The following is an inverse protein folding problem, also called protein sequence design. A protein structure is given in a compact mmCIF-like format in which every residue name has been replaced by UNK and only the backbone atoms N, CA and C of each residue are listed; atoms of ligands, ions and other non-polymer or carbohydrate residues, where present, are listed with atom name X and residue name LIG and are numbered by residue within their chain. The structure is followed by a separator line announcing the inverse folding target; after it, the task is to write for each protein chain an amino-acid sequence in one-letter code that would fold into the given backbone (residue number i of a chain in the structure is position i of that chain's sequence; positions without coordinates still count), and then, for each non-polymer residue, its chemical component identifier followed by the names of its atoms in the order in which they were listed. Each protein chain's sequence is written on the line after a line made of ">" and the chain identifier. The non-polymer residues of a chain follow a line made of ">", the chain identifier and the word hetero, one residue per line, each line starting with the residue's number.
data_IF_942686320897
#
_entry.id   IF_942686320897
#
_cell.length_a   1.000
_cell.length_b   1.000
_cell.length_c   1.000
_cell.angle_alpha   90.00
_cell.angle_beta   90.00
_cell.angle_gamma   90.00
#
_symmetry.space_group_name_H-M   'P 1'
#
loop_
_entity.id
_entity.type
_entity.pdbx_description
1 polymer ?
#
# COMPACT_ATOMS: atom_id res chain seq x y z
N UNK A 1 13.58 12.73 -6.93
CA UNK A 1 12.61 12.59 -8.07
C UNK A 1 12.04 10.90 -7.78
N UNK A 2 12.97 10.40 -8.15
CA UNK A 2 12.01 8.63 -7.83
C UNK A 2 11.58 8.47 -6.70
N UNK A 3 11.76 8.67 -5.75
CA UNK A 3 11.05 8.55 -4.15
C UNK A 3 9.41 9.45 -4.19
N UNK A 4 9.33 10.42 -4.97
CA UNK A 4 7.96 10.48 -5.35
C UNK A 4 7.09 9.95 -6.05
N UNK A 5 7.62 9.28 -6.94
CA UNK A 5 6.68 8.43 -7.92
C UNK A 5 6.39 7.16 -7.20
N UNK A 6 7.56 6.76 -6.66
CA UNK A 6 7.02 5.37 -5.58
C UNK A 6 6.15 5.82 -4.53
N UNK A 7 6.20 6.71 -3.50
CA UNK A 7 5.15 7.21 -3.13
C UNK A 7 4.16 7.00 -3.61
N UNK A 8 3.62 7.88 -4.63
CA UNK A 8 2.46 7.96 -5.06
C UNK A 8 1.96 6.86 -5.64
N UNK A 9 2.66 6.21 -6.29
CA UNK A 9 2.33 4.38 -6.32
C UNK A 9 1.90 3.54 -5.31
N UNK A 10 2.78 3.44 -4.13
CA UNK A 10 2.57 3.07 -2.94
C UNK A 10 1.20 3.80 -2.59
N UNK A 11 0.83 5.05 -2.34
CA UNK A 11 -0.33 5.81 -1.80
C UNK A 11 -1.69 4.98 -2.28
N UNK A 12 -1.60 5.50 -4.09
CA UNK A 12 -2.74 4.85 -5.08
C UNK A 12 -2.85 3.40 -4.23
N UNK A 13 -1.70 2.34 -4.19
CA UNK A 13 -2.32 0.54 -3.85
C UNK A 13 -2.76 0.75 -3.04
N UNK A 14 -2.51 1.05 -1.97
CA UNK A 14 -2.83 1.13 -0.85
C UNK A 14 -4.31 1.50 -0.31
N UNK A 15 -4.47 2.98 -0.89
CA UNK A 15 -6.00 3.58 -1.11
C UNK A 15 -7.05 2.74 -2.12
N UNK A 16 -6.49 2.10 -2.95
CA UNK A 16 -7.27 0.92 -3.58
C UNK A 16 -7.52 -0.15 -2.78
N UNK A 17 -6.66 -0.78 -2.27
CA UNK A 17 -6.89 -2.28 -1.43
C UNK A 17 -7.84 -1.55 -0.13
N UNK A 18 -7.78 -0.55 0.68
CA UNK A 18 -8.35 -0.14 1.17
C UNK A 18 -9.90 -0.41 0.90
N UNK A 19 -9.92 0.46 -0.28
CA UNK A 19 -11.35 0.72 -0.57
C UNK A 19 -12.18 -0.48 -0.62
N UNK A 20 -11.17 -1.32 -2.22
CA UNK A 20 -11.87 -2.91 -1.34
C UNK A 20 -12.49 -3.48 -0.76
N UNK A 21 -11.11 -3.73 0.51
CA UNK A 21 -11.74 -4.60 1.70
C UNK A 21 -12.58 -3.61 2.68
N UNK A 22 -12.65 -2.21 2.69
CA UNK A 22 -13.10 -1.97 3.94
C UNK A 22 -14.73 -1.31 3.31
N UNK A 23 -14.70 -0.66 1.80
CA UNK A 23 -15.62 0.41 1.53
C UNK A 23 -14.87 1.62 1.81
N UNK A 24 -14.33 2.19 2.53
CA UNK A 24 -13.25 3.30 2.96
C UNK A 24 -12.76 4.25 1.98
N UNK A 25 -13.30 5.39 1.95
CA UNK A 25 -12.10 6.61 1.29
C UNK A 25 -11.28 7.30 2.56
N UNK A 26 -10.01 7.12 2.15
CA UNK A 26 -8.92 6.98 3.71
C UNK A 26 -7.98 7.92 2.72
N UNK A 27 -7.53 8.94 3.72
CA UNK A 27 -6.16 9.62 3.09
C UNK A 27 -5.11 9.35 3.88
N UNK A 28 -4.16 8.49 2.91
CA UNK A 28 -3.05 7.42 3.37
C UNK A 28 -1.41 8.66 3.09
N UNK A 29 -1.73 9.97 2.93
CA UNK A 29 -0.50 11.07 3.04
C UNK A 29 0.57 10.78 4.24
N UNK A 30 -0.26 11.32 5.01
CA UNK A 30 0.65 11.04 6.39
C UNK A 30 0.58 9.72 7.74
N UNK A 31 0.13 8.78 6.87
CA UNK A 31 0.19 7.43 7.37
C UNK A 31 1.16 6.73 7.16
N UNK A 32 2.08 6.68 6.24
CA UNK A 32 3.42 6.43 6.37
C UNK A 32 4.56 7.17 5.79
N UNK A 33 5.98 7.02 5.94
CA UNK A 33 6.73 7.96 5.45
C UNK A 33 8.05 6.61 4.54
N UNK A 34 8.44 7.20 3.36
CA UNK A 34 9.28 6.48 2.59
C UNK A 34 10.69 6.72 3.68
N UNK A 35 11.60 5.70 4.04
CA UNK A 35 12.74 6.04 4.84
C UNK A 35 13.62 4.98 4.33
N UNK A 36 14.82 4.76 4.53
CA UNK A 36 15.50 3.56 4.57
C UNK A 36 16.13 2.71 5.80
N UNK A 37 16.17 1.79 5.37
CA UNK A 37 16.65 0.99 6.71
C UNK A 37 17.94 1.01 6.94
N UNK A 38 18.44 1.32 7.53
CA UNK A 38 19.21 1.60 8.83
C UNK A 38 20.92 0.32 8.05
N UNK A 39 20.15 -1.15 8.30
CA UNK A 39 21.04 -2.36 8.12
C UNK A 39 21.18 -2.08 6.21
N UNK A 40 20.28 -2.62 5.79
CA UNK A 40 20.27 -2.72 4.50
C UNK A 40 20.39 -1.88 3.30
N UNK A 41 20.26 -0.46 3.79
CA UNK A 41 20.30 0.88 2.86
C UNK A 41 19.19 0.57 1.91
N UNK A 42 18.33 -0.20 2.05
CA UNK A 42 17.07 -0.42 1.08
C UNK A 42 15.99 1.16 1.54
N UNK A 43 15.35 0.88 0.14
CA UNK A 43 13.92 2.18 0.60
C UNK A 43 13.19 1.25 1.28
N UNK A 44 11.88 1.50 2.40
CA UNK A 44 11.38 0.88 3.21
C UNK A 44 10.30 1.86 3.32
N UNK A 45 8.94 1.46 3.56
CA UNK A 45 8.07 2.17 3.90
C UNK A 45 7.85 2.06 5.69
N UNK A 46 7.87 2.97 6.22
CA UNK A 46 7.91 3.48 7.67
C UNK A 46 6.24 3.36 8.38
N UNK A 47 5.05 2.93 8.54
CA UNK A 47 4.30 3.14 9.32
C UNK A 47 4.24 4.42 10.21
N UNK A 48 3.27 5.50 10.00
CA UNK A 48 3.34 6.48 11.19
C UNK A 48 1.85 6.84 11.25
N UNK A 49 1.04 5.76 11.25
CA UNK A 49 -0.54 5.71 11.67
C UNK A 49 -1.17 6.91 12.44
N UNK A 50 -1.56 7.65 12.31
CA UNK A 50 -2.57 8.52 12.90
C UNK A 50 -3.76 7.71 13.81
N UNK A 51 -4.03 8.39 14.90
CA UNK A 51 -5.79 8.19 15.33
C UNK A 51 -6.55 7.38 15.02
N UNK A 52 -6.55 7.98 13.61
CA UNK A 52 -7.84 7.74 12.29
C UNK A 52 -7.60 6.18 12.22
N UNK A 53 -6.37 6.02 11.95
CA UNK A 53 -5.83 4.57 11.39
C UNK A 53 -5.68 3.56 13.01
N UNK A 54 -5.31 4.33 13.83
CA UNK A 54 -5.22 3.68 15.33
C UNK A 54 -6.46 3.28 15.75
N UNK A 55 -7.69 3.79 15.79
CA UNK A 55 -8.87 3.33 15.75
C UNK A 55 -9.50 2.54 16.05
N UNK A 56 -9.43 2.12 14.40
CA UNK A 56 -9.47 0.76 13.65
C UNK A 56 -8.67 -0.14 13.82
N UNK A 57 -8.48 -1.38 14.93
CA UNK A 57 -7.46 -2.30 15.28
C UNK A 57 -7.65 -3.61 13.64
N UNK A 58 -8.91 -3.27 13.09
CA UNK A 58 -8.79 -4.24 11.70
C UNK A 58 -8.03 -3.30 10.15
N UNK A 59 -8.21 -2.17 10.52
CA UNK A 59 -7.37 -1.23 9.46
C UNK A 59 -5.88 -1.34 9.50
N UNK A 60 -5.53 -1.04 10.95
CA UNK A 60 -4.48 -1.25 11.38
C UNK A 60 -3.79 -2.11 10.98
N UNK A 61 -4.23 -3.44 11.04
CA UNK A 61 -3.83 -4.74 10.90
C UNK A 61 -3.53 -5.10 9.55
N UNK A 62 -4.83 -5.03 8.42
CA UNK A 62 -4.60 -4.89 7.35
C UNK A 62 -3.51 -4.01 6.46
N UNK A 63 -3.06 -2.76 6.89
CA UNK A 63 -2.46 -1.72 6.45
C UNK A 63 -1.27 -1.88 6.37
N UNK A 64 -1.20 -2.35 8.10
CA UNK A 64 0.36 -3.00 8.77
C UNK A 64 0.73 -4.64 7.87
N UNK A 65 0.18 -5.14 7.69
CA UNK A 65 0.29 -6.07 6.47
C UNK A 65 0.65 -6.30 4.72
N UNK A 66 0.21 -5.17 4.41
CA UNK A 66 0.57 -4.51 2.94
C UNK A 66 1.65 -4.28 3.31
N UNK A 67 2.13 -3.07 4.22
CA UNK A 67 3.40 -2.61 4.01
C UNK A 67 4.30 -3.30 4.41
N UNK A 68 4.46 -4.69 5.26
CA UNK A 68 5.11 -5.69 5.49
C UNK A 68 5.51 -6.30 4.52
N UNK A 69 4.12 -6.63 3.46
CA UNK A 69 4.76 -7.41 2.35
C UNK A 69 5.52 -6.88 1.61
N UNK A 70 5.08 -5.53 1.28
CA UNK A 70 6.31 -4.41 0.13
C UNK A 70 7.59 -4.33 0.67
N UNK A 71 7.73 -4.58 2.22
CA UNK A 71 9.04 -3.96 2.71
C UNK A 71 9.95 -5.10 2.98
N UNK A 72 9.15 -6.50 2.84
CA UNK A 72 9.86 -7.90 2.67
C UNK A 72 10.12 -8.10 1.33
N UNK A 73 9.57 -7.46 0.63
CA UNK A 73 9.49 -7.39 -1.19
C UNK A 73 10.78 -6.45 -1.24
N UNK A 74 11.08 -6.46 -2.68
CA UNK A 74 12.19 -5.06 -3.07
C UNK A 74 10.83 -3.87 -3.41
N UNK A 75 10.34 -3.23 -2.38
CA UNK A 75 9.86 -1.77 -2.34
C UNK A 75 10.20 -1.04 -3.61
N UNK A 76 9.42 -1.40 -5.16
CA UNK A 76 10.37 -1.37 -5.95
C UNK A 76 9.36 -0.80 -6.95
N UNK A 77 9.53 0.18 -7.71
CA UNK A 77 8.03 0.85 -8.97
C UNK A 77 7.46 -0.47 -9.37
N UNK A 78 8.16 -1.27 -10.31
CA UNK A 78 7.91 -2.58 -10.91
C UNK A 78 6.84 -3.52 -9.88
N UNK A 79 7.39 -3.84 -8.73
CA UNK A 79 6.58 -4.71 -7.80
C UNK A 79 4.99 -3.94 -7.44
N UNK A 80 4.72 -2.79 -7.32
CA UNK A 80 4.06 -2.10 -7.18
C UNK A 80 2.97 -1.75 -8.29
N UNK A 81 3.49 -1.64 -9.37
CA UNK A 81 3.06 -1.85 -10.96
C UNK A 81 2.80 -3.29 -11.05
N UNK A 82 2.88 -3.66 -11.00
CA UNK A 82 2.69 -5.97 -10.60
C UNK A 82 1.20 -5.77 -10.14
N UNK A 83 1.48 -5.72 -9.00
CA UNK A 83 0.40 -5.55 -7.67
C UNK A 83 -0.90 -5.00 -7.97
N UNK A 84 -0.57 -3.55 -8.49
CA UNK A 84 -1.53 -2.93 -9.30
C UNK A 84 -2.43 -3.92 -10.81
N UNK A 85 -1.50 -4.44 -11.39
CA UNK A 85 -1.99 -5.22 -12.41
C UNK A 85 -2.57 -6.31 -12.07
N UNK A 86 -2.24 -7.34 -11.22
CA UNK A 86 -3.05 -8.52 -10.89
C UNK A 86 -4.15 -8.12 -10.00
N UNK A 87 -4.90 -6.72 -9.64
CA UNK A 87 -5.67 -6.42 -8.59
C UNK A 87 -6.81 -6.07 -9.51
N UNK A 88 -6.68 -5.13 -10.69
CA UNK A 88 -7.39 -4.57 -12.04
C UNK A 88 -7.58 -6.04 -12.94
N UNK A 89 -6.53 -7.15 -12.80
CA UNK A 89 -7.21 -9.05 -13.51
C UNK A 89 -7.92 -9.51 -12.81
N UNK A 90 -8.51 -9.19 -11.61
CA UNK A 90 -9.44 -9.70 -10.49
C UNK A 90 -10.63 -9.09 -10.71
N UNK A 91 -11.01 -7.65 -10.93
CA UNK A 91 -12.19 -7.11 -11.06
C UNK A 91 -12.49 -7.17 -12.41
N UNK A 92 -11.64 -7.88 -13.37
CA UNK A 92 -12.02 -7.63 -15.07
C UNK A 92 -13.12 -9.45 -15.06
N UNK A 93 -12.35 -10.09 -14.24
CA UNK A 93 -12.78 -11.41 -14.68
C UNK A 93 -14.52 -11.74 -13.83
N UNK A 94 -14.66 -10.93 -12.94
CA UNK A 94 -15.72 -11.04 -12.23
C UNK A 94 -16.98 -10.34 -12.86
N UNK A 95 -16.84 -9.87 -13.99
CA UNK A 95 -17.42 -8.94 -14.79
C UNK A 95 -18.06 -9.60 -16.52
N UNK A 96 -17.07 -10.94 -16.67
CA UNK A 96 -17.07 -11.97 -18.23
C UNK A 96 -18.46 -13.03 -17.30
N UNK A 97 -18.64 -12.94 -16.11
CA UNK A 97 -19.38 -14.03 -15.69
C UNK A 97 -20.92 -13.93 -15.07
N UNK A 98 -21.34 -12.75 -15.93
CA UNK A 98 -22.93 -12.24 -15.64
C UNK A 98 -23.70 -12.40 -17.05
#
# INVERSE_FOLDING_TARGET
>A
MQNQEIKKLIRNYLTSCVKSQFDIDIDLEKEYMLTENLVSKKTIIAPTFTDEILSNANLKLFLTSLVTEINNEKCSIEFIKEKMRSAKESDSQQMEMI
#
